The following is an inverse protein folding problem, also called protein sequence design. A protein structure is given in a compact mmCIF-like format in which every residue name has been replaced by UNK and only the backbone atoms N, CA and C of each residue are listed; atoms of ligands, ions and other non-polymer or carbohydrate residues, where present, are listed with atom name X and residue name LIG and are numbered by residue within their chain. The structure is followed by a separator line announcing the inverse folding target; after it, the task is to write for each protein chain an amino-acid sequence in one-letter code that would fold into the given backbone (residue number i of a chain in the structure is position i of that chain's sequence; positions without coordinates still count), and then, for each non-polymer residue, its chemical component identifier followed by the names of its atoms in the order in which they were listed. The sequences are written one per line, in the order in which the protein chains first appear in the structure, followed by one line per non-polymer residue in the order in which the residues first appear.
data_IF_048091759562
#
_entry.id   IF_048091759562
#
_cell.length_a   1.000
_cell.length_b   1.000
_cell.length_c   1.000
_cell.angle_alpha   90.00
_cell.angle_beta   90.00
_cell.angle_gamma   90.00
#
_symmetry.space_group_name_H-M   'P 1'
#
loop_
_entity.id
_entity.type
_entity.pdbx_description
1 polymer ?
#
# COMPACT_ATOMS: atom_id res chain seq x y z
N UNK A 1 -24.64 -4.54 40.95
CA UNK A 1 -24.81 -4.24 39.08
C UNK A 1 -23.00 -3.92 39.39
N UNK A 2 -22.30 -4.69 38.05
CA UNK A 2 -21.41 -4.78 37.30
C UNK A 2 -21.20 -4.06 36.17
N UNK A 3 -21.07 -2.38 35.93
CA UNK A 3 -20.75 -2.33 34.51
C UNK A 3 -19.10 -2.44 34.38
N UNK A 4 -19.76 -3.28 33.44
CA UNK A 4 -18.44 -4.05 32.75
C UNK A 4 -17.99 -2.85 31.49
N UNK A 5 -17.78 -1.98 31.86
CA UNK A 5 -17.21 -0.78 30.62
C UNK A 5 -15.91 -1.87 29.62
N UNK A 6 -16.79 -2.41 28.72
CA UNK A 6 -15.73 -2.86 27.14
C UNK A 6 -14.99 -1.98 26.97
N UNK A 7 -13.57 -1.39 27.56
CA UNK A 7 -12.85 -0.52 26.38
C UNK A 7 -12.55 -1.53 25.08
N UNK A 8 -13.60 -0.99 23.84
CA UNK A 8 -12.84 -1.35 22.63
C UNK A 8 -12.22 -0.85 22.11
N UNK A 9 -10.89 -1.50 22.72
CA UNK A 9 -9.66 -0.90 21.78
C UNK A 9 -9.90 -1.32 20.31
N UNK A 10 -10.27 -0.85 19.39
CA UNK A 10 -10.12 -1.22 18.43
C UNK A 10 -8.92 -1.09 17.41
N UNK A 11 -7.91 -1.80 17.82
CA UNK A 11 -6.93 -1.63 16.99
C UNK A 11 -6.98 -2.18 15.87
N UNK A 12 -6.34 -0.96 14.66
CA UNK A 12 -6.92 -1.18 13.72
C UNK A 12 -5.74 -2.04 12.78
N UNK A 13 -5.26 -2.69 11.86
CA UNK A 13 -4.14 -3.33 11.64
C UNK A 13 -4.03 -3.25 9.55
N UNK A 14 -3.07 -2.57 9.38
CA UNK A 14 -2.98 -3.05 8.27
C UNK A 14 -2.75 -4.05 7.71
N UNK A 15 -2.77 -4.71 6.66
CA UNK A 15 -2.66 -6.37 6.37
C UNK A 15 -2.44 -6.15 5.05
N UNK A 16 -2.17 -5.53 4.15
CA UNK A 16 -2.21 -5.59 2.92
C UNK A 16 -1.69 -4.39 1.96
N UNK A 17 -0.76 -4.22 1.05
CA UNK A 17 -0.45 -3.25 0.07
C UNK A 17 -0.21 -4.49 -1.36
N UNK A 18 -0.85 -3.77 -2.35
CA UNK A 18 -1.42 -4.53 -3.45
C UNK A 18 -1.48 -3.64 -4.64
N UNK A 19 -0.13 -4.14 -6.13
CA UNK A 19 -0.67 -3.37 -7.03
C UNK A 19 -1.87 -3.98 -7.54
N UNK A 20 -2.84 -3.14 -7.84
CA UNK A 20 -4.20 -3.41 -9.04
C UNK A 20 -4.27 -3.61 -10.41
N UNK A 21 -3.36 -2.72 -10.41
CA UNK A 21 -3.55 -2.45 -11.71
C UNK A 21 -1.94 -1.20 -12.44
N UNK A 22 -1.28 -1.92 -13.12
CA UNK A 22 -0.09 -0.77 -14.15
C UNK A 22 -0.19 -0.11 -15.33
N UNK A 23 0.11 1.08 -15.85
CA UNK A 23 -0.30 1.60 -17.25
C UNK A 23 0.97 2.35 -17.52
N UNK A 24 1.94 1.37 -18.25
CA UNK A 24 3.52 1.95 -18.46
C UNK A 24 2.94 3.50 -19.28
N UNK A 25 2.31 3.17 -20.38
CA UNK A 25 2.19 4.28 -21.30
C UNK A 25 1.78 5.68 -20.74
N UNK A 26 0.87 5.42 -19.61
CA UNK A 26 0.32 6.79 -18.89
C UNK A 26 1.48 6.76 -17.87
N UNK A 27 1.90 6.07 -17.17
CA UNK A 27 3.24 6.43 -16.01
C UNK A 27 2.46 6.43 -15.09
N UNK A 28 1.27 5.43 -14.77
CA UNK A 28 0.93 5.21 -13.50
C UNK A 28 0.60 3.69 -13.01
N UNK A 29 0.49 4.02 -11.45
CA UNK A 29 0.00 2.60 -11.16
C UNK A 29 -1.08 3.05 -9.71
N UNK A 30 -2.12 1.94 -10.20
CA UNK A 30 -3.19 2.00 -9.18
C UNK A 30 -2.76 1.18 -7.73
N UNK A 31 -2.47 0.99 -6.99
CA UNK A 31 -2.39 0.70 -5.83
C UNK A 31 -3.44 0.59 -4.40
N UNK A 32 -3.48 -0.54 -3.86
CA UNK A 32 -4.31 -0.93 -2.94
C UNK A 32 -3.86 -0.98 -1.62
N UNK A 33 -4.27 -0.47 -0.72
CA UNK A 33 -4.23 -1.00 1.10
C UNK A 33 -5.46 -1.56 1.85
N UNK A 34 -5.15 -3.01 2.26
CA UNK A 34 -6.14 -3.34 3.22
C UNK A 34 -5.96 -3.23 4.64
N UNK A 35 -6.71 -2.60 5.54
CA UNK A 35 -6.46 -3.06 6.70
C UNK A 35 -7.75 -3.09 7.50
N UNK A 36 -7.44 -3.92 8.49
CA UNK A 36 -8.85 -4.45 9.74
C UNK A 36 -9.14 -2.65 10.29
N UNK A 37 -10.02 -2.61 9.85
CA UNK A 37 -11.03 -1.61 11.20
C UNK A 37 -12.29 -1.89 11.08
N UNK A 38 -13.55 -1.44 11.89
CA UNK A 38 -14.64 -1.91 12.27
C UNK A 38 -15.63 -2.63 10.62
N UNK A 39 -15.43 -2.41 9.87
CA UNK A 39 -16.43 -2.34 8.55
C UNK A 39 -15.21 -3.20 7.26
N UNK A 40 -14.31 -3.64 7.28
CA UNK A 40 -13.45 -4.31 6.05
C UNK A 40 -13.17 -3.11 4.79
N UNK A 41 -12.67 -1.90 5.71
CA UNK A 41 -11.90 -0.78 4.39
C UNK A 41 -10.99 -0.92 3.46
N UNK A 42 -11.07 -0.96 2.28
CA UNK A 42 -10.10 -1.18 1.41
C UNK A 42 -10.03 0.12 0.39
N UNK A 43 -8.25 0.72 1.13
CA UNK A 43 -7.94 2.34 0.18
C UNK A 43 -7.90 1.85 -1.10
N UNK A 44 -8.46 2.52 -2.28
CA UNK A 44 -7.22 2.40 -3.49
C UNK A 44 -6.44 3.72 -3.79
N UNK A 45 -5.98 3.71 -4.15
CA UNK A 45 -5.22 5.26 -4.46
C UNK A 45 -3.90 4.71 -5.62
N UNK A 46 -4.49 6.28 -6.99
CA UNK A 46 -3.61 6.47 -8.12
C UNK A 46 -2.29 6.82 -7.33
N UNK A 47 -1.09 5.86 -7.93
CA UNK A 47 -0.02 6.52 -7.95
C UNK A 47 0.56 6.84 -9.76
N UNK A 48 1.15 8.38 -9.75
CA UNK A 48 1.81 8.41 -11.03
C UNK A 48 3.89 8.03 -10.70
N UNK A 49 4.38 7.56 -11.46
CA UNK A 49 5.66 7.02 -11.06
C UNK A 49 6.95 8.62 -10.88
N UNK A 50 5.87 9.12 -11.20
CA UNK A 50 7.27 10.93 -10.86
C UNK A 50 6.83 11.63 -9.56
N UNK A 51 6.01 10.47 -9.03
CA UNK A 51 5.58 11.36 -7.88
C UNK A 51 6.41 10.47 -7.03
N UNK A 52 6.74 11.88 -5.74
CA UNK A 52 7.62 11.12 -4.80
C UNK A 52 7.21 9.70 -3.85
N UNK A 53 7.66 8.91 -3.57
CA UNK A 53 6.96 7.65 -3.06
C UNK A 53 6.76 8.17 -1.73
N UNK A 54 8.15 8.59 -0.85
CA UNK A 54 7.64 8.80 0.58
C UNK A 54 6.39 10.09 0.75
N UNK A 55 6.37 11.09 0.00
CA UNK A 55 4.88 11.90 -0.18
C UNK A 55 3.65 11.37 -0.27
N UNK A 56 3.52 10.34 -1.02
CA UNK A 56 2.69 9.26 -1.34
C UNK A 56 1.71 8.81 0.04
N UNK A 57 3.45 7.90 0.54
CA UNK A 57 3.13 6.97 1.38
C UNK A 57 2.66 7.82 2.97
N UNK A 58 3.29 8.98 2.88
CA UNK A 58 2.37 9.77 4.16
C UNK A 58 0.82 10.26 4.04
N UNK A 59 0.79 10.73 2.76
CA UNK A 59 -0.38 10.85 2.48
C UNK A 59 -1.54 9.64 2.62
N UNK A 60 -1.05 8.53 2.01
CA UNK A 60 -2.08 7.36 2.30
C UNK A 60 -2.51 7.03 3.53
N UNK A 61 -0.90 6.84 4.62
CA UNK A 61 -1.02 6.15 6.33
C UNK A 61 -1.82 7.27 6.77
N UNK A 62 -1.47 8.73 6.67
CA UNK A 62 -2.84 9.44 7.30
C UNK A 62 -4.35 9.20 6.80
N UNK A 63 -4.20 9.25 5.74
CA UNK A 63 -5.45 8.79 5.58
C UNK A 63 -6.14 7.52 6.00
N UNK A 64 -5.14 6.79 6.38
CA UNK A 64 -5.73 5.25 6.69
C UNK A 64 -5.93 5.51 8.39
N UNK A 65 -5.20 6.80 9.07
CA UNK A 65 -5.28 6.97 10.45
C UNK A 65 -6.79 7.87 10.23
N UNK A 66 -7.43 8.63 9.54
CA UNK A 66 -8.47 9.25 9.35
C UNK A 66 -9.76 8.25 9.24
N UNK A 67 -9.44 7.50 8.52
CA UNK A 67 -10.42 6.38 8.13
C UNK A 67 -10.47 5.21 9.44
N UNK A 68 -9.28 5.11 10.11
CA UNK A 68 -9.58 4.59 11.34
C UNK A 68 -10.35 5.21 12.68
N UNK A 69 -10.25 6.21 12.58
CA UNK A 69 -11.12 7.15 13.54
C UNK A 69 -10.23 7.60 14.47
N UNK A 70 -8.79 8.11 14.01
CA UNK A 70 -7.49 8.96 14.22
C UNK A 70 -6.58 7.42 15.29
N UNK A 71 -7.18 6.52 15.09
CA UNK A 71 -5.89 5.45 16.13
C UNK A 71 -4.78 6.14 15.46
N UNK A 72 -4.04 5.54 16.97
CA UNK A 72 -2.23 5.89 17.06
C UNK A 72 -1.93 4.45 15.68
N UNK A 73 -0.87 5.08 14.93
CA UNK A 73 -0.51 3.48 13.75
C UNK A 73 0.81 3.13 14.65
N UNK A 74 0.50 2.00 15.46
CA UNK A 74 1.92 1.70 15.98
C UNK A 74 2.95 1.08 14.56
N UNK A 75 4.21 1.83 15.07
CA UNK A 75 5.09 1.31 14.16
C UNK A 75 4.91 2.55 12.53
N UNK A 76 4.19 3.27 12.64
CA UNK A 76 4.34 4.14 11.40
C UNK A 76 5.36 4.41 10.35
N UNK A 77 6.46 4.71 11.19
CA UNK A 77 7.49 5.01 10.38
C UNK A 77 8.02 4.08 10.06
N UNK A 78 8.68 2.67 10.45
CA UNK A 78 8.64 1.38 10.10
C UNK A 78 7.85 0.65 8.98
N UNK A 79 6.85 1.38 9.12
CA UNK A 79 5.92 1.24 8.00
C UNK A 79 5.47 1.30 6.43
N UNK A 80 5.63 3.44 6.95
CA UNK A 80 6.29 4.00 5.93
C UNK A 80 7.60 3.98 5.06
N UNK A 81 8.48 3.44 6.14
CA UNK A 81 9.92 3.26 4.98
C UNK A 81 10.09 1.97 4.36
N UNK A 82 9.17 1.04 4.59
CA UNK A 82 8.42 -0.59 4.46
C UNK A 82 7.36 -0.23 2.97
N UNK A 83 6.68 0.95 3.22
CA UNK A 83 5.88 0.74 2.27
C UNK A 83 6.79 1.67 0.72
N UNK A 84 7.05 2.42 1.47
CA UNK A 84 7.87 3.87 0.22
C UNK A 84 9.35 2.73 -0.70
N UNK A 85 9.93 1.95 0.62
CA UNK A 85 10.97 1.50 -0.30
C UNK A 85 10.46 -0.01 -1.31
N UNK A 86 9.18 -0.38 -1.50
CA UNK A 86 8.56 -1.52 -1.78
C UNK A 86 7.91 -0.35 -3.23
N UNK A 87 7.41 0.53 -3.03
CA UNK A 87 7.19 1.84 -4.12
C UNK A 87 8.62 2.24 -5.16
N UNK A 88 9.54 2.64 -4.04
CA UNK A 88 11.13 3.05 -5.12
C UNK A 88 11.12 1.83 -5.87
N UNK A 89 11.31 0.47 -5.52
CA UNK A 89 11.85 -0.26 -6.10
C UNK A 89 10.51 -0.84 -7.04
N UNK A 90 9.50 -1.04 -7.22
CA UNK A 90 7.99 -0.76 -8.02
C UNK A 90 8.48 -0.18 -9.62
N UNK A 91 8.68 1.35 -9.12
CA UNK A 91 9.39 2.64 -9.97
C UNK A 91 10.32 2.75 -10.89
N UNK A 92 11.48 1.60 -10.02
CA UNK A 92 12.27 1.00 -11.01
C UNK A 92 12.61 0.02 -12.13
N UNK A 93 11.44 -1.13 -11.37
CA UNK A 93 11.11 -2.46 -12.12
C UNK A 93 10.37 -1.47 -13.24
N UNK A 94 9.36 -0.85 -13.47
CA UNK A 94 8.57 -0.24 -14.23
C UNK A 94 9.14 0.89 -15.20
N UNK A 95 10.02 1.29 -14.88
CA UNK A 95 11.44 1.80 -15.69
C UNK A 95 12.12 0.61 -16.41
N UNK A 96 12.29 -0.09 -16.09
CA UNK A 96 13.46 -1.04 -16.80
C UNK A 96 12.24 -2.03 -17.89
N UNK A 97 10.99 -1.96 -17.30
CA UNK A 97 10.25 -2.69 -18.02
C UNK A 97 10.03 -1.92 -19.38
N UNK A 98 10.31 -0.72 -19.32
CA UNK A 98 9.97 0.57 -20.68
C UNK A 98 11.48 -0.09 -21.99
N UNK A 99 12.53 -0.43 -21.09
CA UNK A 99 13.28 -0.95 -21.52
C UNK A 99 13.22 -2.19 -22.35
N UNK A 100 13.01 -3.49 -22.15
CA UNK A 100 12.94 -4.83 -22.56
C UNK A 100 11.90 -4.27 -23.79
N UNK A 101 12.82 -4.89 -24.97
CA UNK A 101 12.50 -4.72 -26.51
C UNK A 101 11.26 -5.91 -27.07
N UNK A 102 11.92 -7.13 -26.02
CA UNK A 102 11.34 -8.58 -26.07
C UNK A 102 9.98 -8.49 -25.53
N UNK A 103 9.28 -9.37 -26.17
CA UNK A 103 7.71 -9.21 -25.71
C UNK A 103 7.22 -10.65 -24.57
N UNK A 104 7.99 -11.13 -24.60
CA UNK A 104 8.24 -12.86 -23.78
C UNK A 104 8.11 -12.29 -22.78
N UNK A 105 9.74 -11.67 -22.49
CA UNK A 105 10.51 -10.88 -21.32
C UNK A 105 9.65 -9.34 -20.61
N UNK A 106 8.79 -8.88 -21.84
CA UNK A 106 8.14 -8.06 -21.06
C UNK A 106 6.84 -8.26 -20.22
N UNK A 107 6.19 -9.13 -21.08
CA UNK A 107 4.76 -9.44 -20.60
C UNK A 107 5.11 -10.41 -19.31
N UNK A 108 6.28 -11.01 -18.97
CA UNK A 108 6.65 -11.93 -18.01
C UNK A 108 6.89 -10.93 -16.68
N UNK A 109 7.65 -9.72 -16.93
CA UNK A 109 7.97 -8.77 -16.15
C UNK A 109 6.98 -8.16 -15.76
N UNK A 110 5.73 -7.72 -16.40
CA UNK A 110 4.69 -6.81 -16.73
C UNK A 110 3.79 -7.81 -15.79
N UNK A 111 3.47 -9.16 -15.92
CA UNK A 111 2.73 -9.96 -15.02
C UNK A 111 3.24 -10.10 -13.58
N UNK A 112 4.62 -9.77 -13.42
CA UNK A 112 4.80 -10.07 -11.89
C UNK A 112 5.01 -9.06 -11.00
N UNK A 113 4.92 -7.58 -11.87
CA UNK A 113 4.62 -6.49 -11.31
C UNK A 113 3.09 -6.24 -11.24
N UNK A 114 2.19 -6.35 -11.69
CA UNK A 114 0.73 -6.52 -12.17
C UNK A 114 0.07 -7.55 -10.93
N UNK A 115 1.01 -8.79 -10.06
CA UNK A 115 0.24 -9.43 -9.38
C UNK A 115 1.49 -9.11 -8.18
N UNK A 116 2.00 -8.01 -7.92
CA UNK A 116 2.81 -7.45 -6.57
C UNK A 116 1.97 -7.56 -5.59
N UNK A 117 2.30 -7.94 -5.13
CA UNK A 117 1.46 -8.27 -3.16
C UNK A 117 2.15 -8.54 -2.09
N UNK A 118 2.19 -7.80 -0.70
CA UNK A 118 2.90 -7.87 0.36
C UNK A 118 2.13 -7.48 1.25
N UNK A 119 2.09 -8.75 2.61
CA UNK A 119 0.96 -8.37 3.66
C UNK A 119 1.70 -8.20 4.64
N UNK A 120 1.51 -7.87 5.49
CA UNK A 120 2.14 -6.95 7.02
C UNK A 120 1.37 -7.53 8.38
N UNK A 121 2.49 -8.84 8.08
CA UNK A 121 1.49 -9.86 9.74
C UNK A 121 1.29 -9.64 10.97
N UNK A 122 2.13 -8.42 11.30
CA UNK A 122 1.95 -7.98 12.16
C UNK A 122 2.71 -6.42 12.60
N UNK A 123 1.47 -5.73 11.72
CA UNK A 123 1.47 -4.37 11.95
C UNK A 123 -0.42 -3.93 13.07
N UNK A 124 0.02 -4.22 14.18
CA UNK A 124 -1.62 -3.48 15.26
C UNK A 124 -1.02 -2.42 14.73
N UNK A 125 -2.06 -1.50 14.60
CA UNK A 125 -2.47 -0.31 14.44
C UNK A 125 -3.36 0.22 16.24
#
# INVERSE_FOLDING_TARGET
MAICIIMVVEKAAIKEFRVERINPSQKFMDVSLSYISAKDGKIIKRFNFFNAPIAFTDSLLDEVKNAAGAVEIEKRDEMKDKIANIMIRLIQEINDLAKIKEHEKFMKAYNRINCYKVSFPEVVV
#
